data_IF_862797592292
#
_entry.id   IF_862797592292
#
_cell.length_a   1.000
_cell.length_b   1.000
_cell.length_c   1.000
_cell.angle_alpha   90.00
_cell.angle_beta   90.00
_cell.angle_gamma   90.00
#
_symmetry.space_group_name_H-M   'P 1'
#
loop_
_entity.id
_entity.type
_entity.pdbx_description
1 polymer ?
#
# COMPACT_ATOMS: atom_id res chain seq x y z
N UNK A 1 -4.96 14.70 29.45
CA UNK A 1 -6.50 14.97 29.73
C UNK A 1 -6.60 14.04 28.07
N UNK A 2 -7.79 12.99 27.70
CA UNK A 2 -8.23 12.16 26.90
C UNK A 2 -8.72 13.45 25.83
N UNK A 3 -8.52 13.28 25.08
CA UNK A 3 -8.68 14.64 23.88
C UNK A 3 -10.37 14.00 23.60
N UNK A 4 -10.98 15.16 23.59
CA UNK A 4 -12.47 15.01 22.82
C UNK A 4 -12.77 14.68 21.66
N UNK A 5 -13.68 13.51 21.13
CA UNK A 5 -13.96 13.31 19.98
C UNK A 5 -14.72 13.99 19.17
N UNK A 6 -14.03 13.99 17.76
CA UNK A 6 -14.35 15.21 16.74
C UNK A 6 -13.85 14.17 15.68
N UNK A 7 -15.17 14.32 14.85
CA UNK A 7 -14.98 13.67 13.01
C UNK A 7 -15.16 14.79 12.38
N UNK A 8 -14.54 14.95 10.96
CA UNK A 8 -14.39 15.61 10.39
C UNK A 8 -15.86 16.30 9.58
N UNK A 9 -16.28 17.43 9.32
CA UNK A 9 -17.75 17.69 8.33
C UNK A 9 -17.48 17.71 7.44
N UNK A 10 -16.23 17.32 6.63
CA UNK A 10 -16.18 17.15 4.89
C UNK A 10 -15.94 15.85 4.88
N UNK A 11 -15.04 14.87 5.72
CA UNK A 11 -14.73 13.29 5.19
C UNK A 11 -15.18 12.79 6.39
N UNK A 12 -14.81 11.36 6.68
CA UNK A 12 -14.70 10.52 7.88
C UNK A 12 -13.16 10.82 8.71
N UNK A 13 -12.52 11.17 8.72
CA UNK A 13 -11.47 10.96 9.47
C UNK A 13 -11.49 11.70 11.22
N UNK A 14 -11.07 11.00 12.33
CA UNK A 14 -11.64 11.63 13.19
C UNK A 14 -10.45 11.39 14.42
N UNK A 15 -10.32 12.14 15.57
CA UNK A 15 -9.44 11.55 16.47
C UNK A 15 -8.88 10.74 17.04
N UNK A 16 -9.34 9.56 16.06
CA UNK A 16 -8.54 8.36 16.66
C UNK A 16 -7.33 8.41 15.39
N UNK A 17 -6.94 9.37 14.79
CA UNK A 17 -5.72 10.22 14.42
C UNK A 17 -5.04 10.96 15.59
N UNK A 18 -4.16 10.49 16.76
CA UNK A 18 -3.86 11.34 17.61
C UNK A 18 -3.60 13.04 17.25
N UNK A 19 -2.69 12.68 16.19
CA UNK A 19 -2.21 14.38 15.46
C UNK A 19 -3.01 15.25 14.31
N UNK A 20 -4.29 14.37 14.55
CA UNK A 20 -5.32 15.11 13.53
C UNK A 20 -5.51 16.80 14.38
N UNK A 21 -6.11 17.10 13.43
CA UNK A 21 -6.24 18.57 13.31
C UNK A 21 -7.42 18.97 12.79
N UNK A 22 -8.15 20.36 13.20
CA UNK A 22 -9.42 20.98 12.27
C UNK A 22 -9.06 22.14 12.46
N UNK A 23 -9.77 22.75 11.27
CA UNK A 23 -10.12 24.28 11.24
C UNK A 23 -11.49 24.97 11.88
N UNK A 24 -11.02 25.98 12.08
CA UNK A 24 -13.04 26.66 12.88
C UNK A 24 -13.96 26.00 12.10
N UNK A 25 -14.39 25.88 10.92
CA UNK A 25 -15.39 24.98 10.37
C UNK A 25 -15.43 23.84 11.09
N UNK A 26 -14.54 23.03 10.81
CA UNK A 26 -14.49 21.23 11.30
C UNK A 26 -13.57 20.68 10.59
N UNK A 27 -13.03 21.06 9.69
CA UNK A 27 -12.78 20.57 8.63
C UNK A 27 -11.41 20.12 8.94
N UNK A 28 -11.01 18.77 8.53
CA UNK A 28 -9.90 18.15 9.18
C UNK A 28 -8.46 18.51 8.12
N UNK A 29 -7.20 18.58 8.41
CA UNK A 29 -6.35 19.32 7.49
C UNK A 29 -5.60 18.32 6.20
N UNK A 30 -6.26 16.40 6.34
CA UNK A 30 -6.46 15.92 5.32
C UNK A 30 -7.43 16.78 4.38
N UNK A 31 -8.38 17.02 4.53
CA UNK A 31 -9.21 18.01 3.45
C UNK A 31 -8.72 18.83 2.91
N UNK A 32 -8.21 19.71 3.66
CA UNK A 32 -7.26 20.86 3.78
C UNK A 32 -6.33 20.73 2.87
N UNK A 33 -5.37 20.54 2.70
CA UNK A 33 -4.08 19.58 2.64
C UNK A 33 -4.94 18.84 0.86
N UNK A 34 -6.08 18.04 0.56
CA UNK A 34 -6.50 18.19 -1.03
C UNK A 34 -7.05 19.17 -1.40
N UNK A 35 -7.18 19.68 -0.68
CA UNK A 35 -7.85 21.15 -1.71
C UNK A 35 -7.08 22.37 -1.77
N UNK A 36 -6.30 22.07 -1.17
CA UNK A 36 -5.10 23.38 -1.38
C UNK A 36 -3.72 23.04 -1.85
N UNK A 37 -3.34 21.65 -2.14
CA UNK A 37 -2.23 21.11 -2.62
C UNK A 37 -2.43 20.36 -3.60
N UNK A 38 -3.25 19.12 -3.54
CA UNK A 38 -3.63 17.98 -4.30
C UNK A 38 -4.22 18.03 -5.39
N UNK A 39 -5.25 18.94 -5.12
CA UNK A 39 -6.90 18.67 -6.42
C UNK A 39 -6.15 19.83 -7.03
N UNK A 40 -5.75 21.76 -6.93
CA UNK A 40 -5.32 22.35 -7.80
C UNK A 40 -4.62 21.91 -8.94
N UNK A 41 -3.68 21.24 -8.76
CA UNK A 41 -2.29 20.62 -9.46
C UNK A 41 -2.64 19.36 -10.25
N UNK A 42 -3.55 18.52 -9.54
CA UNK A 42 -3.81 17.19 -10.17
C UNK A 42 -5.34 17.52 -10.96
N UNK A 43 -6.10 18.26 -10.36
CA UNK A 43 -7.55 18.55 -11.30
C UNK A 43 -7.59 16.95 -11.95
N UNK A 44 -7.68 15.79 -10.77
CA UNK A 44 -8.46 14.88 -10.87
C UNK A 44 -7.70 13.81 -12.42
N UNK A 45 -6.88 14.44 -12.59
CA UNK A 45 -5.84 13.63 -14.07
C UNK A 45 -6.09 14.16 -15.11
N UNK A 46 -7.52 15.26 -15.42
CA UNK A 46 -8.09 15.96 -16.17
C UNK A 46 -7.01 16.83 -17.37
N UNK A 47 -6.39 15.90 -18.49
CA UNK A 47 -6.27 17.04 -19.46
C UNK A 47 -4.89 16.45 -19.42
N UNK A 48 -4.16 15.46 -18.90
CA UNK A 48 -2.91 15.44 -18.61
C UNK A 48 -2.37 14.09 -19.60
N UNK A 49 -3.17 13.92 -20.20
CA UNK A 49 -3.05 12.44 -21.02
C UNK A 49 -2.06 12.76 -22.13
N UNK A 50 -1.45 14.10 -22.50
CA UNK A 50 -0.60 14.29 -23.32
C UNK A 50 1.22 14.17 -22.26
N UNK A 51 1.25 14.62 -21.58
CA UNK A 51 1.95 14.04 -20.19
C UNK A 51 2.28 12.98 -20.00
N UNK A 52 1.34 11.87 -20.24
CA UNK A 52 0.94 10.23 -20.10
C UNK A 52 1.94 9.46 -21.36
N UNK A 53 1.39 10.36 -22.52
CA UNK A 53 1.95 9.87 -23.63
C UNK A 53 3.79 10.39 -23.99
N UNK A 54 3.76 11.83 -23.69
CA UNK A 54 5.36 11.95 -23.52
C UNK A 54 6.13 11.33 -22.78
N UNK A 55 5.58 11.02 -21.49
CA UNK A 55 6.56 10.04 -20.34
C UNK A 55 6.50 8.58 -20.98
N UNK A 56 5.30 7.73 -21.60
CA UNK A 56 5.36 6.67 -22.18
C UNK A 56 6.67 6.85 -23.39
N UNK A 57 6.51 7.95 -24.51
CA UNK A 57 7.73 7.57 -25.33
C UNK A 57 8.95 7.94 -24.87
N UNK A 58 8.94 8.49 -23.82
CA UNK A 58 10.20 8.93 -22.89
C UNK A 58 10.99 7.86 -22.24
N UNK A 59 9.87 6.33 -21.99
CA UNK A 59 10.13 5.74 -21.33
C UNK A 59 10.65 4.41 -22.47
N UNK A 60 10.20 4.52 -23.42
CA UNK A 60 10.82 3.52 -24.76
C UNK A 60 12.40 4.01 -25.12
N UNK A 61 11.69 5.46 -24.94
CA UNK A 61 13.49 5.87 -25.10
C UNK A 61 14.43 5.27 -25.09
N UNK A 62 14.51 4.96 -23.74
CA UNK A 62 15.12 4.92 -22.54
C UNK A 62 15.41 3.66 -22.63
N UNK A 63 14.51 2.79 -23.21
CA UNK A 63 14.53 1.09 -23.22
C UNK A 63 15.12 0.67 -24.24
N UNK A 64 15.03 1.47 -25.28
CA UNK A 64 15.51 0.89 -26.59
C UNK A 64 16.56 -0.35 -26.67
N UNK A 65 17.26 -0.34 -26.00
CA UNK A 65 18.08 -1.62 -25.63
C UNK A 65 17.84 -2.63 -24.75
N UNK A 66 16.59 -2.59 -24.19
CA UNK A 66 16.15 -3.99 -23.13
C UNK A 66 14.62 -4.42 -23.94
N UNK A 67 14.83 -5.99 -22.97
CA UNK A 67 13.35 -6.61 -23.52
C UNK A 67 12.70 -5.73 -22.76
N UNK A 68 11.92 -5.24 -22.13
CA UNK A 68 10.79 -4.67 -20.75
C UNK A 68 11.18 -2.96 -20.98
N UNK A 69 10.10 -2.14 -21.72
CA UNK A 69 10.18 -1.05 -21.30
C UNK A 69 10.08 -0.37 -19.42
N UNK A 70 9.67 -1.76 -18.89
CA UNK A 70 9.25 -1.32 -17.72
C UNK A 70 9.01 -2.45 -16.51
N UNK A 71 8.91 -2.02 -15.30
CA UNK A 71 8.28 -3.12 -14.19
C UNK A 71 7.32 -2.81 -13.70
N UNK A 72 6.39 -3.66 -13.27
CA UNK A 72 5.05 -3.28 -12.51
C UNK A 72 4.51 -5.11 -11.56
N UNK A 73 4.95 -4.39 -10.23
CA UNK A 73 4.58 -5.30 -9.38
C UNK A 73 3.19 -5.57 -9.51
N UNK A 74 2.61 -7.05 -9.69
CA UNK A 74 1.08 -7.35 -9.55
C UNK A 74 0.73 -7.57 -8.71
N UNK A 75 -0.18 -7.59 -7.63
CA UNK A 75 -1.10 -8.15 -6.63
C UNK A 75 -2.54 -8.63 -7.14
N UNK A 76 -3.15 -8.46 -7.85
CA UNK A 76 -4.15 -8.76 -8.36
C UNK A 76 -5.29 -7.70 -8.34
N UNK A 77 -4.86 -7.11 -7.05
CA UNK A 77 -5.76 -5.73 -6.89
C UNK A 77 -6.08 -4.73 -7.53
N UNK A 78 -6.98 -4.21 -7.71
CA UNK A 78 -7.65 -3.14 -8.81
C UNK A 78 -6.33 -2.66 -9.16
N UNK A 79 -6.12 -1.75 -7.98
CA UNK A 79 -5.00 -0.62 -8.65
C UNK A 79 -3.53 -1.49 -9.30
N UNK A 80 -3.63 -2.22 -9.01
CA UNK A 80 -2.03 -2.54 -9.97
C UNK A 80 -2.48 -3.09 -11.43
N UNK A 81 -3.71 -3.85 -11.25
CA UNK A 81 -4.30 -4.44 -12.39
C UNK A 81 -4.82 -3.36 -13.31
N UNK A 82 -5.15 -2.18 -12.87
CA UNK A 82 -5.53 -0.98 -14.18
C UNK A 82 -4.01 -0.40 -14.54
N UNK A 83 -2.95 -0.53 -13.59
CA UNK A 83 -1.88 0.34 -14.21
C UNK A 83 -1.37 -0.79 -15.06
N UNK A 84 -1.40 -1.79 -14.95
CA UNK A 84 -1.14 -2.97 -15.97
C UNK A 84 -1.77 -2.60 -17.35
N UNK A 85 -3.01 -2.57 -17.43
CA UNK A 85 -3.99 -2.26 -18.55
C UNK A 85 -3.46 -0.41 -18.89
N UNK A 86 -3.14 0.24 -18.23
CA UNK A 86 -3.06 1.72 -18.30
C UNK A 86 -1.90 1.35 -19.01
N UNK A 87 -0.51 0.88 -18.90
CA UNK A 87 0.64 0.77 -19.34
C UNK A 87 0.67 0.03 -20.35
N UNK A 88 0.10 -1.03 -20.70
CA UNK A 88 -0.42 -1.49 -22.17
C UNK A 88 -1.30 -0.46 -23.27
N UNK A 89 -1.96 -0.99 -23.04
CA UNK A 89 -3.19 -0.36 -23.79
C UNK A 89 -3.65 1.21 -23.98
N UNK A 90 -2.88 1.49 -23.55
CA UNK A 90 -2.84 3.54 -23.45
C UNK A 90 -1.37 3.65 -23.81
N UNK A 91 -0.68 3.62 -22.98
CA UNK A 91 1.14 3.96 -22.80
C UNK A 91 1.38 3.44 -23.86
N UNK A 92 1.05 2.30 -24.49
CA UNK A 92 1.80 1.31 -25.35
C UNK A 92 2.81 0.66 -24.56
N UNK A 93 2.86 0.72 -23.63
CA UNK A 93 4.96 0.31 -23.22
C UNK A 93 4.73 -1.66 -22.79
N UNK A 94 5.79 -2.37 -23.36
CA UNK A 94 5.57 -3.45 -23.22
C UNK A 94 6.36 -3.86 -21.74
N UNK A 95 5.22 -3.71 -20.20
CA UNK A 95 5.75 -3.97 -19.05
C UNK A 95 6.39 -5.53 -18.39
N UNK A 96 7.78 -5.76 -17.77
CA UNK A 96 7.55 -7.08 -17.18
C UNK A 96 6.36 -7.09 -15.63
N UNK A 97 5.61 -8.06 -15.97
CA UNK A 97 4.99 -7.99 -14.87
C UNK A 97 5.85 -8.57 -13.56
N UNK A 98 5.47 -8.32 -12.63
CA UNK A 98 6.19 -9.14 -11.24
C UNK A 98 5.38 -9.43 -10.63
N UNK A 99 4.99 -10.76 -9.76
CA UNK A 99 4.18 -10.88 -8.99
C UNK A 99 5.17 -11.92 -7.90
N UNK A 100 5.10 -10.94 -6.33
CA UNK A 100 6.03 -11.44 -5.11
C UNK A 100 4.94 -12.21 -4.43
N UNK A 101 5.26 -13.72 -4.33
CA UNK A 101 4.05 -14.57 -3.40
C UNK A 101 4.95 -14.68 -1.97
N UNK A 102 4.26 -13.57 -1.08
CA UNK A 102 4.28 -13.78 0.22
C UNK A 102 3.84 -15.02 1.13
N UNK A 103 3.29 -15.87 0.80
CA UNK A 103 2.26 -16.94 1.43
C UNK A 103 1.03 -16.38 1.26
N UNK A 104 0.75 -15.39 1.55
CA UNK A 104 -0.79 -14.93 1.81
C UNK A 104 -1.96 -15.00 0.92
N UNK A 105 -1.55 -14.93 -0.49
CA UNK A 105 -2.62 -14.81 -1.54
C UNK A 105 -4.04 -15.53 -1.56
N UNK A 106 -5.24 -15.01 -1.64
CA UNK A 106 -6.27 -15.75 -2.00
C UNK A 106 -6.67 -15.71 -3.44
N UNK A 107 -7.23 -17.42 -3.79
CA UNK A 107 -7.89 -18.02 -4.71
C UNK A 107 -8.30 -16.56 -5.83
N UNK A 108 -8.93 -15.55 -5.13
CA UNK A 108 -9.64 -14.73 -6.70
C UNK A 108 -7.92 -13.48 -6.82
N UNK A 109 -7.21 -13.96 -6.13
CA UNK A 109 -6.46 -12.77 -6.46
C UNK A 109 -5.29 -13.37 -7.64
N UNK A 110 -5.08 -14.34 -7.59
CA UNK A 110 -4.03 -15.52 -8.28
C UNK A 110 -5.13 -15.94 -9.56
N UNK A 111 -6.42 -15.88 -9.66
CA UNK A 111 -7.68 -15.76 -10.75
C UNK A 111 -7.62 -14.46 -11.48
N UNK A 112 -7.62 -13.32 -10.68
CA UNK A 112 -7.41 -11.99 -11.01
C UNK A 112 -6.04 -11.80 -11.21
N UNK A 113 -5.06 -12.29 -11.57
CA UNK A 113 -3.92 -12.03 -12.33
C UNK A 113 -3.90 -12.61 -13.64
N UNK A 114 -3.91 -14.21 -13.14
CA UNK A 114 -4.01 -14.98 -14.60
C UNK A 114 -4.60 -14.54 -16.19
N UNK A 115 -6.46 -14.17 -15.59
CA UNK A 115 -6.97 -13.19 -16.33
C UNK A 115 -6.57 -12.13 -16.60
N UNK A 116 -5.84 -11.52 -16.29
CA UNK A 116 -5.27 -9.94 -16.62
C UNK A 116 -3.93 -10.46 -17.52
N UNK A 117 -3.35 -11.20 -16.78
CA UNK A 117 -1.92 -11.60 -17.48
C UNK A 117 -2.39 -12.30 -19.07
N UNK A 118 -3.10 -13.17 -19.08
CA UNK A 118 -3.21 -14.00 -20.16
C UNK A 118 -4.50 -13.07 -21.04
N UNK A 119 -5.00 -11.89 -20.93
CA UNK A 119 -5.88 -11.01 -21.51
C UNK A 119 -4.71 -9.70 -22.33
N UNK A 120 -3.68 -9.61 -21.32
CA UNK A 120 -3.26 -8.50 -22.28
C UNK A 120 -2.07 -9.18 -22.46
N UNK A 121 -1.33 -10.67 -22.78
CA UNK A 121 -0.86 -11.53 -24.04
C UNK A 121 0.95 -10.73 -23.11
N UNK A 122 0.55 -10.77 -22.23
CA UNK A 122 2.13 -10.30 -21.06
C UNK A 122 2.72 -11.64 -20.19
N UNK A 123 4.27 -11.75 -20.63
CA UNK A 123 5.04 -12.22 -19.60
C UNK A 123 4.29 -12.38 -17.93
N UNK A 124 4.43 -13.35 -17.24
CA UNK A 124 4.38 -12.57 -15.81
C UNK A 124 5.66 -13.85 -15.38
N UNK A 125 6.80 -12.81 -14.30
CA UNK A 125 7.35 -13.42 -12.95
C UNK A 125 6.84 -13.37 -11.94
N UNK A 126 7.34 -14.92 -11.10
CA UNK A 126 6.39 -14.86 -9.65
C UNK A 126 8.25 -15.06 -8.80
N UNK A 127 8.65 -14.30 -7.89
CA UNK A 127 9.19 -13.74 -6.79
C UNK A 127 8.50 -14.28 -5.45
N UNK A 128 8.69 -15.95 -5.03
CA UNK A 128 8.62 -16.60 -4.35
C UNK A 128 9.08 -16.06 -3.24
N UNK A 129 8.57 -15.80 -1.73
CA UNK A 129 9.66 -15.58 -0.66
C UNK A 129 9.99 -16.54 0.18
N UNK A 130 10.98 -16.78 0.50
CA UNK A 130 10.99 -18.22 1.66
C UNK A 130 9.98 -18.41 2.84
N UNK A 131 9.37 -18.79 2.83
CA UNK A 131 7.80 -18.80 3.96
C UNK A 131 8.54 -19.13 5.27
N UNK A 132 9.60 -20.19 5.40
CA UNK A 132 9.77 -20.22 6.81
C UNK A 132 10.35 -18.36 6.88
N UNK A 133 11.42 -17.83 6.69
CA UNK A 133 11.92 -16.68 7.07
C UNK A 133 10.62 -15.40 6.88
N UNK A 134 9.91 -15.49 6.09
CA UNK A 134 8.78 -14.61 6.03
C UNK A 134 7.17 -15.02 7.32
N UNK A 135 7.52 -15.99 7.45
CA UNK A 135 6.60 -16.52 8.51
C UNK A 135 7.38 -16.04 10.06
N UNK A 136 8.72 -16.31 10.18
CA UNK A 136 9.53 -15.90 11.65
C UNK A 136 9.57 -14.33 11.72
N UNK A 137 9.54 -13.50 10.04
CA UNK A 137 9.55 -12.39 10.81
C UNK A 137 7.88 -11.68 11.15
N UNK A 138 6.79 -12.15 9.95
CA UNK A 138 5.36 -12.21 10.83
C UNK A 138 5.15 -12.16 12.30
N UNK A 139 5.71 -13.30 12.57
CA UNK A 139 5.64 -13.98 14.03
C UNK A 139 6.86 -12.46 14.76
N UNK A 140 7.26 -11.59 14.31
CA UNK A 140 8.28 -11.32 15.51
C UNK A 140 7.82 -9.90 15.48
N UNK A 141 6.65 -9.67 14.26
CA UNK A 141 6.07 -8.34 14.00
C UNK A 141 5.19 -8.34 15.20
N UNK A 142 3.82 -9.48 14.91
CA UNK A 142 3.06 -9.70 16.04
C UNK A 142 3.37 -9.85 17.34
N UNK A 143 4.94 -10.30 17.80
CA UNK A 143 5.05 -10.42 19.24
C UNK A 143 5.96 -8.74 19.44
N UNK A 144 6.13 -7.73 18.32
CA UNK A 144 6.45 -6.55 18.91
C UNK A 144 5.64 -5.53 19.04
N UNK A 145 3.99 -5.98 19.16
CA UNK A 145 3.19 -5.17 19.31
C UNK A 145 3.01 -3.51 18.93
N UNK A 146 3.87 -3.84 17.77
CA UNK A 146 3.05 -2.32 16.74
C UNK A 146 2.43 -2.01 15.91
N UNK A 147 1.59 -1.06 15.62
CA UNK A 147 0.08 -1.21 14.90
C UNK A 147 0.58 -1.80 13.33
N UNK A 148 1.95 -1.21 12.55
CA UNK A 148 2.21 -2.13 11.28
C UNK A 148 2.71 -3.36 11.09
N UNK A 149 1.70 -4.01 11.09
CA UNK A 149 1.77 -5.56 10.94
C UNK A 149 2.03 -6.08 9.66
N UNK A 150 1.69 -5.20 8.50
CA UNK A 150 1.80 -5.32 7.14
C UNK A 150 3.50 -4.93 6.26
N UNK A 151 4.05 -4.70 7.30
CA UNK A 151 5.46 -4.09 7.00
C UNK A 151 6.11 -5.40 6.90
N UNK A 152 6.64 -6.71 7.11
CA UNK A 152 7.05 -7.56 6.69
C UNK A 152 6.67 -7.90 5.40
N UNK A 153 4.97 -7.79 4.88
CA UNK A 153 5.17 -8.26 3.34
C UNK A 153 4.90 -6.86 2.46
N UNK A 154 5.08 -5.71 3.04
CA UNK A 154 5.60 -4.62 2.38
C UNK A 154 7.12 -4.79 2.09
N UNK A 155 7.80 -5.07 2.96
CA UNK A 155 8.83 -5.35 2.78
C UNK A 155 9.29 -6.37 1.49
N UNK A 156 9.27 -7.17 1.77
CA UNK A 156 8.93 -8.46 0.63
C UNK A 156 8.74 -7.83 -0.76
N UNK A 157 7.65 -7.61 -0.80
CA UNK A 157 7.23 -7.24 -1.78
C UNK A 157 8.01 -5.63 -2.68
N UNK A 158 7.92 -4.77 -2.34
CA UNK A 158 8.83 -3.59 -2.31
C UNK A 158 10.69 -4.21 -2.87
N UNK A 159 10.77 -4.81 -1.53
CA UNK A 159 12.56 -5.18 -1.83
C UNK A 159 12.66 -6.24 -3.07
N UNK A 160 12.31 -7.32 -3.35
CA UNK A 160 12.31 -8.24 -4.25
C UNK A 160 11.73 -7.30 -6.00
N UNK A 161 10.85 -6.61 -5.75
CA UNK A 161 10.47 -5.58 -6.96
C UNK A 161 11.60 -4.42 -7.42
N UNK A 162 12.05 -4.14 -6.33
CA UNK A 162 12.95 -3.12 -6.48
C UNK A 162 14.64 -3.51 -6.98
N UNK A 163 14.88 -4.78 -6.37
CA UNK A 163 16.06 -5.72 -6.54
C UNK A 163 15.83 -6.22 -7.85
N UNK A 164 14.89 -6.30 -8.34
CA UNK A 164 14.93 -7.46 -9.25
C UNK A 164 14.60 -6.33 -10.67
N UNK A 165 14.05 -5.45 -10.57
CA UNK A 165 13.96 -4.06 -11.53
C UNK A 165 15.92 -3.65 -11.47
N UNK A 166 16.56 -3.59 -10.67
CA UNK A 166 18.26 -3.01 -10.56
C UNK A 166 19.00 -4.67 -11.06
N UNK A 167 18.79 -5.66 -11.09
CA UNK A 167 19.69 -7.31 -11.44
C UNK A 167 19.29 -6.94 -13.05
N UNK A 168 17.53 -6.62 -13.49
CA UNK A 168 17.38 -6.59 -15.09
C UNK A 168 17.53 -5.75 -15.82
N UNK A 169 18.18 -4.65 -15.33
CA UNK A 169 18.66 -3.20 -15.25
C UNK A 169 17.15 -2.21 -16.17
N UNK A 170 16.16 -2.87 -15.30
CA UNK A 170 15.01 -1.59 -15.60
C UNK A 170 14.65 -0.34 -14.72
N UNK A 171 15.07 0.64 -15.61
CA UNK A 171 14.53 2.05 -14.60
C UNK A 171 13.18 2.71 -14.52
N UNK A 172 12.42 1.86 -14.87
CA UNK A 172 11.01 2.52 -14.73
C UNK A 172 10.42 1.68 -14.08
N UNK A 173 9.77 1.26 -12.66
CA UNK A 173 8.62 0.86 -12.02
C UNK A 173 7.57 1.64 -11.49
N UNK A 174 6.34 0.90 -12.60
CA UNK A 174 5.16 1.94 -12.68
C UNK A 174 4.11 0.74 -11.44
N UNK A 175 3.48 2.00 -10.59
CA UNK A 175 2.39 1.34 -9.10
C UNK A 175 1.44 1.96 -9.60
N UNK A 176 0.56 1.32 -8.37
CA UNK A 176 -0.97 1.50 -8.58
C UNK A 176 -1.52 2.56 -7.68
N UNK A 177 -0.30 3.58 -6.96
CA UNK A 177 -0.51 4.31 -5.87
C UNK A 177 -0.92 5.91 -6.91
N UNK A 178 -1.92 6.05 -6.29
CA UNK A 178 -2.79 7.42 -6.74
C UNK A 178 -3.21 8.25 -6.37
N UNK A 179 -4.00 9.53 -6.16
CA UNK A 179 -4.60 10.34 -5.56
C UNK A 179 -6.10 10.20 -5.55
N UNK A 180 -6.55 9.35 -6.48
CA UNK A 180 -8.44 9.08 -6.66
C UNK A 180 -8.65 8.26 -5.42
N UNK A 181 -7.60 6.95 -4.98
CA UNK A 181 -8.40 6.21 -4.06
C UNK A 181 -7.38 6.44 -2.55
N UNK A 182 -6.54 7.44 -2.67
CA UNK A 182 -5.40 7.53 -1.60
C UNK A 182 -4.53 9.04 -1.36
N UNK A 183 -5.37 10.41 -1.71
CA UNK A 183 -5.34 11.28 -1.14
C UNK A 183 -5.47 11.39 0.28
N UNK A 184 -6.14 10.85 0.74
CA UNK A 184 -5.95 10.80 2.11
C UNK A 184 -4.73 9.74 2.90
N UNK A 185 -3.84 10.07 3.16
CA UNK A 185 -2.90 8.93 4.05
C UNK A 185 -3.39 8.62 5.23
N UNK A 186 -3.02 7.43 5.61
CA UNK A 186 -3.10 6.91 7.05
C UNK A 186 -1.83 7.77 8.09
N UNK A 187 -2.16 8.02 8.88
CA UNK A 187 -1.47 8.28 9.96
C UNK A 187 -0.73 7.22 10.35
N UNK A 188 0.91 7.42 10.79
CA UNK A 188 1.60 6.89 11.33
C UNK A 188 1.34 5.74 12.26
N UNK A 189 0.36 6.28 13.07
CA UNK A 189 0.01 5.30 14.34
C UNK A 189 -0.96 4.18 13.90
N UNK A 190 -1.64 4.56 12.90
CA UNK A 190 -2.83 3.33 12.35
C UNK A 190 -1.88 2.61 11.43
N UNK A 191 -0.26 2.13 11.33
CA UNK A 191 0.15 0.97 10.44
C UNK A 191 0.49 0.98 9.48
N UNK A 192 1.08 2.98 9.04
CA UNK A 192 1.49 3.11 7.70
C UNK A 192 2.92 4.34 7.74
N UNK A 193 3.80 3.65 8.92
CA UNK A 193 5.30 3.56 8.65
C UNK A 193 6.06 3.72 7.34
N UNK A 194 6.53 5.16 7.54
CA UNK A 194 7.37 5.50 6.25
C UNK A 194 8.48 4.68 5.81
N UNK A 195 7.75 4.00 4.37
CA UNK A 195 9.08 3.07 3.77
C UNK A 195 9.24 1.68 4.04
N UNK A 196 10.61 1.50 3.95
CA UNK A 196 11.45 0.12 4.06
C UNK A 196 12.56 0.87 4.87
N UNK A 197 12.25 0.93 6.45
CA UNK A 197 13.33 0.90 7.43
C UNK A 197 13.68 -0.47 7.76
N UNK A 198 15.10 -0.44 7.07
CA UNK A 198 15.85 -2.16 7.53
C UNK A 198 16.60 -1.80 9.20
N UNK A 199 16.84 -1.06 9.68
CA UNK A 199 16.69 -0.68 11.09
C UNK A 199 15.80 -1.13 12.01
N UNK A 200 14.64 -0.63 11.69
CA UNK A 200 13.73 -1.47 12.65
C UNK A 200 12.89 -2.88 12.04
N UNK A 201 13.22 -3.02 11.27
CA UNK A 201 12.77 -4.36 10.64
C UNK A 201 13.62 -5.40 11.59
N UNK A 202 15.35 -5.03 11.27
CA UNK A 202 15.95 -5.91 11.46
C UNK A 202 15.99 -5.67 13.53
N UNK A 203 15.76 -4.60 13.50
CA UNK A 203 15.47 -4.72 15.44
C UNK A 203 14.30 -5.39 16.35
N UNK A 204 13.25 -5.26 15.62
CA UNK A 204 12.37 -5.92 16.17
C UNK A 204 12.60 -7.81 15.76
N UNK A 205 13.09 -7.97 14.53
CA UNK A 205 13.30 -9.36 14.18
C UNK A 205 14.33 -9.90 15.33
N UNK A 206 15.21 -9.28 15.56
CA UNK A 206 16.54 -9.91 16.52
C UNK A 206 15.96 -9.76 17.63
N UNK A 207 14.80 -9.07 18.41
CA UNK A 207 14.47 -8.89 19.46
C UNK A 207 13.69 -10.44 20.03
N UNK A 208 12.84 -10.54 19.27
CA UNK A 208 12.00 -12.07 19.08
C UNK A 208 12.31 -13.21 18.37
N UNK A 209 13.45 -13.36 17.18
CA UNK A 209 13.69 -13.92 16.64
C UNK A 209 14.99 -14.52 17.08
N UNK A 210 16.00 -15.99 16.83
CA UNK A 210 17.17 -16.39 17.08
C UNK A 210 17.27 -16.35 15.63
N UNK A 211 16.18 -16.94 14.42
CA UNK A 211 16.69 -17.10 13.47
C UNK A 211 17.25 -16.37 12.61
N UNK A 212 18.16 -16.03 11.39
CA UNK A 212 18.63 -15.28 10.57
C UNK A 212 17.87 -15.17 9.04
N UNK A 213 17.12 -13.87 8.94
CA UNK A 213 17.03 -13.67 7.09
C UNK A 213 17.82 -13.73 6.32
N UNK A 214 18.23 -15.46 5.89
CA UNK A 214 19.20 -15.14 4.57
C UNK A 214 18.91 -14.65 2.91
N UNK A 215 17.75 -15.32 2.82
CA UNK A 215 17.58 -14.80 1.92
C UNK A 215 16.07 -13.63 1.50
N UNK A 216 15.73 -13.69 2.64
CA UNK A 216 14.33 -12.59 2.77
C UNK A 216 14.94 -11.21 1.95
N UNK A 217 14.20 -10.68 1.13
CA UNK A 217 14.35 -9.72 0.32
C UNK A 217 14.37 -8.36 1.59
N UNK A 218 15.50 -7.47 1.59
CA UNK A 218 15.44 -6.32 2.60
C UNK A 218 16.32 -5.34 1.63
N UNK A 219 15.38 -4.28 1.21
CA UNK A 219 15.90 -2.94 0.68
C UNK A 219 15.89 -1.66 1.91
N UNK A 220 17.08 -1.28 2.41
CA UNK A 220 16.47 -0.11 2.61
C UNK A 220 16.15 1.19 2.22
N UNK A 221 15.23 2.06 2.74
CA UNK A 221 14.70 3.48 2.30
C UNK A 221 15.94 4.19 1.73
N UNK A 222 16.51 4.60 2.30
CA UNK A 222 17.93 5.58 1.56
C UNK A 222 18.69 4.65 0.43
N UNK A 223 18.46 3.49 0.46
CA UNK A 223 18.68 2.62 -1.07
C UNK A 223 18.16 3.10 -2.05
N UNK A 224 17.23 2.79 -1.72
CA UNK A 224 16.37 2.89 -3.20
C UNK A 224 15.75 4.45 -3.87
N UNK A 225 15.67 5.08 -2.20
CA UNK A 225 15.73 6.72 -2.63
C UNK A 225 16.60 6.99 -2.88
N UNK A 226 17.17 7.65 -2.78
CA UNK A 226 18.89 8.04 -2.85
C UNK A 226 19.62 7.50 -4.01
N UNK A 227 19.88 6.17 -3.61
CA UNK A 227 21.36 5.27 -4.98
C UNK A 227 20.55 4.61 -6.04
N UNK A 228 19.43 4.14 -5.77
CA UNK A 228 18.69 3.41 -7.11
C UNK A 228 17.97 4.48 -8.13
N UNK A 229 17.59 5.73 -7.30
CA UNK A 229 17.15 6.88 -7.50
C UNK A 229 17.79 7.53 -8.67
N UNK A 230 18.89 8.02 -7.57
CA UNK A 230 20.14 9.33 -8.67
C UNK A 230 21.53 8.48 -8.91
N UNK A 231 21.65 7.34 -8.57
CA UNK A 231 23.00 7.42 -9.25
C UNK A 231 22.66 5.99 -10.30
N UNK A 232 21.34 5.29 -10.14
CA UNK A 232 21.22 4.14 -11.10
C UNK A 232 20.09 4.85 -12.35
N UNK A 233 19.42 5.91 -12.29
CA UNK A 233 18.37 6.42 -12.55
C UNK A 233 16.86 5.56 -12.41
N UNK A 234 16.80 5.13 -11.32
CA UNK A 234 15.52 4.18 -11.40
C UNK A 234 14.16 5.39 -10.85
N UNK A 235 13.04 4.89 -11.62
CA UNK A 235 12.26 5.79 -11.10
C UNK A 235 11.05 5.20 -11.18
N UNK A 236 9.97 5.61 -9.98
CA UNK A 236 8.67 4.86 -9.73
C UNK A 236 7.87 6.20 -10.25
N UNK A 237 6.55 5.91 -11.10
CA UNK A 237 5.85 6.22 -11.87
C UNK A 237 4.11 6.09 -11.65
N UNK A 238 3.80 6.81 -11.61
CA UNK A 238 2.41 6.34 -10.65
C UNK A 238 1.46 7.16 -11.41
N UNK A 239 1.30 6.04 -12.88
CA UNK A 239 0.45 6.55 -14.05
C UNK A 239 -0.81 6.94 -14.33
N UNK A 240 -1.72 6.32 -12.84
CA UNK A 240 -2.82 6.75 -12.76
C UNK A 240 -3.62 7.70 -12.64
N UNK A 241 -2.27 9.02 -11.81
CA UNK A 241 -2.33 10.44 -11.60
C UNK A 241 -2.95 11.18 -12.54
N UNK A 242 -2.49 11.13 -13.70
CA UNK A 242 -2.01 11.49 -15.36
C UNK A 242 -4.12 10.74 -15.92
N UNK A 243 -4.66 10.80 -15.56
CA UNK A 243 -6.16 10.00 -16.20
C UNK A 243 -7.01 10.52 -15.55
N UNK A 244 -8.41 10.44 -15.63
CA UNK A 244 -9.71 10.41 -14.88
C UNK A 244 -9.71 9.28 -14.35
N UNK A 245 -8.83 8.44 -13.38
CA UNK A 245 -8.75 7.10 -12.70
C UNK A 245 -10.24 7.33 -11.42
N UNK A 246 -11.50 6.37 -11.83
CA UNK A 246 -12.45 6.59 -11.01
C UNK A 246 -12.68 4.84 -10.39
N UNK A 247 -12.66 4.12 -9.44
CA UNK A 247 -12.55 3.08 -8.84
C UNK A 247 -13.94 1.86 -9.57
N UNK A 248 -14.87 2.79 -9.73
CA UNK A 248 -16.05 1.68 -10.15
C UNK A 248 -15.91 1.47 -12.24
N UNK A 249 -15.51 3.01 -12.13
CA UNK A 249 -15.52 1.96 -13.81
C UNK A 249 -14.26 1.21 -14.33
N UNK A 250 -12.85 1.83 -13.52
CA UNK A 250 -12.09 0.89 -13.73
C UNK A 250 -11.94 -0.52 -13.29
N UNK A 251 -12.86 -1.10 -12.21
CA UNK A 251 -13.66 -2.12 -11.92
C UNK A 251 -14.61 -2.49 -13.11
N UNK A 252 -15.52 -1.78 -14.10
CA UNK A 252 -15.85 -2.48 -14.95
C UNK A 252 -15.16 -2.44 -16.22
N UNK A 253 -14.19 -1.87 -16.32
CA UNK A 253 -13.30 -1.83 -17.63
C UNK A 253 -12.52 -3.41 -17.32
N UNK A 254 -11.74 -3.53 -16.48
CA UNK A 254 -11.46 -5.03 -16.33
C UNK A 254 -12.01 -6.07 -16.08
N UNK A 255 -13.36 -6.19 -15.78
CA UNK A 255 -14.05 -7.11 -15.93
C UNK A 255 -14.81 -7.61 -17.08
N UNK A 256 -14.87 -5.98 -18.36
CA UNK A 256 -15.45 -5.98 -19.19
C UNK A 256 -14.44 -7.07 -20.10
N UNK A 257 -13.57 -6.58 -20.26
CA UNK A 257 -12.52 -6.98 -20.84
C UNK A 257 -11.27 -8.23 -20.40
N UNK A 258 -11.36 -8.68 -19.12
CA UNK A 258 -10.54 -9.82 -18.91
C UNK A 258 -11.31 -10.65 -17.98
N UNK A 259 -12.67 -10.58 -17.25
CA UNK A 259 -13.50 -11.32 -16.34
C UNK A 259 -12.81 -10.93 -15.05
N UNK A 260 -11.85 -9.95 -14.81
CA UNK A 260 -11.18 -9.43 -13.52
C UNK A 260 -12.50 -9.09 -12.43
N UNK A 261 -12.64 -9.77 -11.33
CA UNK A 261 -13.26 -9.64 -10.25
C UNK A 261 -13.29 -8.62 -8.88
N UNK A 262 -13.99 -7.70 -8.75
CA UNK A 262 -13.84 -7.12 -7.62
C UNK A 262 -13.84 -7.65 -6.44
N UNK A 263 -12.79 -7.11 -5.29
CA UNK A 263 -12.61 -6.83 -3.68
C UNK A 263 -13.73 -6.54 -3.47
N UNK A 264 -14.40 -7.04 -2.05
CA UNK A 264 -15.11 -6.44 -1.50
C UNK A 264 -14.93 -4.95 -0.79
N UNK A 265 -13.44 -4.61 -0.45
CA UNK A 265 -12.78 -3.98 0.46
C UNK A 265 -11.32 -3.62 -0.62
N UNK A 266 -10.62 -2.86 -0.01
CA UNK A 266 -9.31 -2.70 -0.49
C UNK A 266 -8.31 -3.52 0.45
N UNK A 267 -7.17 -4.08 -0.42
CA UNK A 267 -6.55 -4.89 0.07
C UNK A 267 -6.87 -6.54 0.17
N UNK A 268 -8.11 -6.73 -0.11
CA UNK A 268 -8.65 -7.72 0.52
C UNK A 268 -8.03 -9.55 -0.44
N UNK A 269 -7.26 -8.96 -1.40
CA UNK A 269 -6.42 -9.81 -2.11
C UNK A 269 -5.06 -10.54 -1.62
N UNK A 270 -4.97 -10.12 -0.46
CA UNK A 270 -4.13 -11.04 0.39
C UNK A 270 -5.16 -11.23 1.54
N UNK A 271 -5.24 -12.29 2.05
CA UNK A 271 -5.74 -12.72 3.26
C UNK A 271 -4.70 -11.90 4.87
N UNK A 272 -3.59 -12.17 4.81
CA UNK A 272 -2.87 -11.12 5.82
C UNK A 272 -3.72 -9.79 6.31
N UNK A 273 -3.43 -9.17 4.67
CA UNK A 273 -4.00 -7.91 4.87
C UNK A 273 -5.04 -7.75 5.55
N UNK A 274 -6.11 -8.28 4.95
CA UNK A 274 -7.49 -8.46 4.96
C UNK A 274 -8.03 -8.99 6.50
N UNK A 275 -6.87 -10.03 7.21
CA UNK A 275 -7.05 -10.36 8.77
C UNK A 275 -6.53 -8.91 9.83
N UNK A 276 -5.37 -8.19 8.87
CA UNK A 276 -4.56 -7.53 9.97
C UNK A 276 -5.86 -6.01 9.89
N UNK A 277 -6.60 -5.31 8.64
CA UNK A 277 -7.29 -4.31 8.78
C UNK A 277 -8.53 -4.51 9.15
N UNK A 278 -8.90 -5.75 8.74
CA UNK A 278 -10.54 -6.21 9.33
C UNK A 278 -10.84 -6.74 10.71
N UNK A 279 -10.13 -7.14 11.66
CA UNK A 279 -9.80 -8.00 12.38
C UNK A 279 -8.53 -7.37 13.40
N UNK A 280 -7.61 -7.42 13.59
CA UNK A 280 -6.64 -7.02 14.06
C UNK A 280 -6.22 -5.31 14.25
N UNK A 281 -6.05 -4.92 13.67
CA UNK A 281 -6.24 -3.39 14.11
C UNK A 281 -7.49 -2.61 14.49
N UNK A 282 -8.48 -2.89 13.75
CA UNK A 282 -9.66 -2.28 14.83
C UNK A 282 -9.92 -2.71 16.53
N UNK A 283 -9.68 -4.10 16.80
CA UNK A 283 -10.32 -4.61 17.60
C UNK A 283 -8.61 -4.51 18.78
N UNK A 284 -7.44 -4.37 18.41
CA UNK A 284 -6.22 -4.83 19.19
C UNK A 284 -6.11 -3.08 19.54
N UNK A 285 -5.84 -2.00 18.48
CA UNK A 285 -5.55 -0.58 18.50
C UNK A 285 -6.98 0.78 18.29
N UNK A 286 -7.83 0.19 17.79
CA UNK A 286 -9.03 1.16 17.80
C UNK A 286 -8.68 2.14 16.53
N UNK A 287 -7.98 1.44 15.47
CA UNK A 287 -7.64 2.25 14.61
C UNK A 287 -8.29 1.16 13.05
N UNK A 288 -8.97 1.88 12.49
CA UNK A 288 -9.79 1.96 10.69
C UNK A 288 -9.27 2.67 9.45
N UNK A 289 -8.62 1.95 9.19
CA UNK A 289 -7.76 2.34 8.00
C UNK A 289 -9.32 2.69 6.73
N UNK A 290 -10.33 2.05 6.95
CA UNK A 290 -11.49 2.28 6.00
C UNK A 290 -11.89 3.70 6.32
N UNK A 291 -11.45 4.64 7.30
CA UNK A 291 -11.78 5.94 7.43
C UNK A 291 -10.98 6.44 6.70
N UNK A 292 -9.63 6.55 6.19
CA UNK A 292 -8.99 7.07 5.25
C UNK A 292 -9.18 6.79 3.51
N UNK A 293 -9.47 5.41 3.31
CA UNK A 293 -10.21 4.80 1.91
C UNK A 293 -11.13 5.45 1.38
N UNK A 294 -12.06 5.89 2.62
CA UNK A 294 -13.46 6.60 2.00
C UNK A 294 -13.28 7.91 2.45
N UNK A 295 -12.30 8.30 3.25
CA UNK A 295 -12.16 9.45 3.24
C UNK A 295 -11.46 10.18 1.72
N UNK A 296 -11.01 9.23 1.46
CA UNK A 296 -10.45 9.62 0.34
C UNK A 296 -11.58 9.79 -1.34
N UNK A 297 -12.16 8.50 -1.13
CA UNK A 297 -13.75 8.66 -1.72
C UNK A 297 -14.28 9.67 -2.04
N UNK A 298 -14.46 10.49 -0.40
CA UNK A 298 -15.75 11.50 -0.34
C UNK A 298 -14.64 12.65 -0.91
N UNK A 299 -13.82 13.03 -0.68
CA UNK A 299 -12.69 13.83 -1.05
C UNK A 299 -12.48 14.11 -2.60
N UNK A 300 -12.35 12.97 -3.21
CA UNK A 300 -12.54 12.62 -5.44
C UNK A 300 -13.91 12.44 -5.21
N UNK A 301 -14.98 12.70 -4.75
CA UNK A 301 -16.19 12.59 -5.38
C UNK A 301 -17.00 10.99 -5.79
N UNK A 302 -16.08 9.91 -5.20
CA UNK A 302 -16.64 8.43 -5.28
C UNK A 302 -17.60 8.15 -4.09
N UNK A 303 -18.08 8.57 -3.54
CA UNK A 303 -18.68 8.09 -2.22
C UNK A 303 -19.22 9.42 -1.51
N UNK A 304 -20.26 9.44 -1.03
CA UNK A 304 -20.98 10.24 0.21
C UNK A 304 -20.43 10.00 1.30
N UNK A 305 -20.86 11.14 2.04
CA UNK A 305 -20.21 11.04 3.54
C UNK A 305 -21.37 10.21 4.53
N UNK A 306 -22.35 10.14 3.87
CA UNK A 306 -23.72 9.85 4.77
C UNK A 306 -22.96 7.93 4.57
N UNK A 307 -23.12 7.53 3.05
CA UNK A 307 -22.40 6.15 2.75
C UNK A 307 -21.23 5.50 3.66
N UNK A 308 -20.35 6.61 3.78
CA UNK A 308 -18.99 6.14 4.37
C UNK A 308 -19.16 6.26 5.52
N UNK A 309 -20.34 6.72 6.70
CA UNK A 309 -20.40 6.84 7.91
C UNK A 309 -21.60 5.33 8.18
N UNK A 310 -22.10 4.91 7.23
CA UNK A 310 -23.48 4.02 7.12
C UNK A 310 -22.41 2.89 6.95
N UNK A 311 -21.56 3.02 6.25
CA UNK A 311 -20.18 1.65 5.77
C UNK A 311 -19.18 1.30 7.12
N UNK A 312 -19.16 2.13 7.48
CA UNK A 312 -18.19 1.99 8.63
C UNK A 312 -18.53 1.83 9.99
N UNK A 313 -19.70 2.30 10.25
CA UNK A 313 -20.43 1.37 11.93
C UNK A 313 -20.71 0.72 12.19
N UNK A 314 -20.18 -0.84 10.67
CA UNK A 314 -20.53 -1.74 10.51
C UNK A 314 -18.88 -3.02 10.07
N UNK A 315 -18.33 -3.58 10.71
CA UNK A 315 -17.76 -4.56 10.24
C UNK A 315 -18.26 -5.22 8.60
N UNK A 316 -16.85 -5.45 7.43
CA UNK A 316 -17.07 -5.51 6.64
C UNK A 316 -17.25 -7.39 6.42
N UNK A 317 -16.69 -7.42 7.12
CA UNK A 317 -16.92 -9.66 7.48
C UNK A 317 -17.57 -10.10 8.86
N UNK A 318 -18.53 -11.04 8.43
CA UNK A 318 -18.75 -11.23 9.59
C UNK A 318 -18.03 -11.86 11.02
N UNK A 319 -18.57 -11.50 12.30
CA UNK A 319 -17.07 -12.21 13.82
C UNK A 319 -17.36 -13.35 13.07
N UNK A 320 -17.95 -14.37 12.58
CA UNK A 320 -17.27 -16.01 12.58
C UNK A 320 -16.58 -16.09 11.32
N UNK A 321 -16.73 -15.09 10.17
CA UNK A 321 -15.69 -15.04 9.35
C UNK A 321 -14.12 -14.57 9.45
N UNK A 322 -14.65 -13.61 10.43
CA UNK A 322 -13.29 -13.25 11.06
C UNK A 322 -12.22 -14.17 12.28
N UNK A 323 -13.08 -14.90 12.80
CA UNK A 323 -12.42 -15.69 13.62
C UNK A 323 -12.15 -16.96 13.53
N UNK A 324 -12.46 -17.31 12.16
CA UNK A 324 -11.95 -18.59 10.88
C UNK A 324 -10.51 -17.47 10.69
N UNK A 325 -10.55 -16.57 10.20
CA UNK A 325 -8.92 -16.05 9.58
C UNK A 325 -8.42 -16.05 11.00
N UNK A 326 -9.13 -15.25 11.97
CA UNK A 326 -7.74 -15.34 12.99
C UNK A 326 -6.99 -17.45 13.42
N UNK A 327 -7.96 -18.31 13.45
CA UNK A 327 -7.17 -19.37 13.21
C UNK A 327 -6.76 -19.89 12.41
N UNK A 328 -6.98 -19.67 11.61
CA UNK A 328 -5.97 -19.83 9.74
C UNK A 328 -4.92 -18.84 9.68
N UNK A 329 -4.83 -17.78 10.27
CA UNK A 329 -3.43 -16.80 10.35
C UNK A 329 -2.61 -17.43 11.94
N UNK A 330 -3.15 -17.59 12.91
CA UNK A 330 -2.44 -18.96 14.05
C UNK A 330 -1.84 -19.83 13.72
N UNK A 331 -2.99 -20.76 13.01
CA UNK A 331 -2.47 -22.49 12.38
C UNK A 331 -1.17 -21.92 11.58
N UNK A 332 -1.03 -20.70 10.80
CA UNK A 332 -0.62 -21.00 8.76
C UNK A 332 0.96 -20.53 9.64
N UNK A 333 0.95 -19.12 10.78
CA UNK A 333 2.06 -19.19 11.55
C UNK A 333 2.87 -19.92 12.56
N UNK A 334 2.18 -21.45 12.19
CA UNK A 334 3.11 -22.67 13.44
C UNK A 334 2.43 -21.81 14.78
N UNK A 335 1.32 -20.88 15.33
CA UNK A 335 0.56 -20.83 16.86
C UNK A 335 0.21 -21.68 17.03
N UNK A 336 -0.83 -21.82 18.14
CA UNK A 336 -1.87 -22.54 17.99
C UNK A 336 -2.69 -20.74 18.42
N UNK A 337 -3.99 -21.04 18.38
CA UNK A 337 -4.84 -19.94 18.70
C UNK A 337 -4.89 -19.46 19.73
N UNK A 338 -4.56 -20.18 21.17
CA UNK A 338 -4.69 -19.32 22.32
C UNK A 338 -2.97 -18.55 22.24
N UNK A 339 -1.96 -19.16 21.81
CA UNK A 339 -0.95 -17.94 21.82
C UNK A 339 -1.02 -16.97 21.05
N UNK A 340 -1.57 -16.86 19.80
CA UNK A 340 -1.78 -15.96 19.13
C UNK A 340 -2.72 -14.61 19.51
N UNK A 341 -3.72 -15.48 20.71
CA UNK A 341 -4.62 -14.63 21.63
C UNK A 341 -4.39 -13.75 22.55
N UNK A 342 -2.96 -14.77 22.89
CA UNK A 342 -2.17 -13.98 23.89
C UNK A 342 -1.02 -12.76 23.71
N UNK A 343 -0.37 -13.00 22.39
CA UNK A 343 -0.05 -11.74 21.99
C UNK A 343 -0.88 -10.97 21.35
N UNK A 344 -2.38 -10.80 20.95
CA UNK A 344 -2.86 -10.24 20.76
C UNK A 344 -3.65 -9.39 21.98
N UNK A 345 -3.41 -10.03 22.73
CA UNK A 345 -4.21 -9.10 24.37
C UNK A 345 -2.68 -8.43 25.15
N UNK A 346 -1.68 -8.51 24.42
CA UNK A 346 -0.28 -7.94 25.07
C UNK A 346 -0.31 -6.25 24.93
N UNK A 347 -0.09 -5.98 25.18
CA UNK A 347 0.78 -4.58 25.40
C UNK A 347 1.02 -4.04 24.07
N UNK A 348 0.23 -2.88 23.94
CA UNK A 348 0.43 -2.16 22.42
C UNK A 348 1.58 -1.37 22.42
N UNK A 349 2.96 -1.23 21.83
CA UNK A 349 3.77 -0.30 21.57
C UNK A 349 3.94 0.36 20.55
N UNK A 350 4.83 0.99 19.80
CA UNK A 350 5.02 1.76 18.92
C UNK A 350 6.43 1.13 18.37
N UNK A 351 6.44 1.80 17.00
CA UNK A 351 8.16 2.04 16.31
C UNK A 351 9.09 2.44 17.10
N UNK A 352 8.91 3.35 17.89
CA UNK A 352 9.32 4.12 19.00
C UNK A 352 9.97 3.44 19.65
N UNK A 353 9.47 2.08 20.33
CA UNK A 353 10.31 1.55 21.02
C UNK A 353 10.97 0.68 20.56
N UNK A 354 11.38 1.01 19.15
CA UNK A 354 12.34 -0.10 18.81
C UNK A 354 13.79 1.17 17.48
N UNK A 355 14.47 0.26 18.11
CA UNK A 355 15.38 1.04 16.89
C UNK A 355 14.97 1.20 15.57
N UNK A 356 15.20 3.00 14.86
CA UNK A 356 14.50 3.01 13.76
C UNK A 356 15.23 4.45 13.37
N UNK A 357 14.94 4.51 11.92
CA UNK A 357 15.38 5.60 11.30
C UNK A 357 14.34 6.61 11.00
N UNK A 358 12.94 6.79 12.00
CA UNK A 358 12.34 7.95 11.74
C UNK A 358 12.75 9.13 11.09
N UNK A 359 13.40 9.62 12.37
CA UNK A 359 13.90 10.71 12.55
C UNK A 359 14.50 11.42 10.81
N UNK A 360 15.45 10.34 10.33
CA UNK A 360 16.08 10.82 8.99
C UNK A 360 15.24 10.83 8.09
N UNK A 361 14.16 9.84 8.15
CA UNK A 361 13.19 9.65 7.15
C UNK A 361 12.08 10.94 7.26
N UNK A 362 11.57 11.73 7.78
CA UNK A 362 11.00 12.43 8.40
C UNK A 362 11.76 14.02 7.94
N UNK A 363 13.50 14.26 8.39
CA UNK A 363 13.67 14.90 7.69
C UNK A 363 13.80 15.28 6.28
N UNK A 364 14.41 13.87 5.99
CA UNK A 364 14.31 13.59 4.51
C UNK A 364 12.77 14.09 3.53
N UNK A 365 11.48 14.02 3.99
CA UNK A 365 10.07 13.98 4.01
C UNK A 365 9.92 15.36 3.64
N UNK A 366 10.17 16.65 4.77
CA UNK A 366 10.03 17.90 4.85
C UNK A 366 11.30 18.67 3.78
N UNK A 367 12.18 17.93 3.18
CA UNK A 367 13.30 18.12 2.31
C UNK A 367 12.37 18.19 0.98
N UNK A 368 11.26 17.02 0.64
CA UNK A 368 10.85 16.63 -0.29
C UNK A 368 9.22 17.28 -0.50
N UNK A 369 8.95 18.07 0.50
CA UNK A 369 7.74 18.92 0.51
C UNK A 369 8.54 20.73 0.09
N UNK A 370 9.65 20.86 1.06
CA UNK A 370 9.69 22.22 0.88
C UNK A 370 10.20 22.33 -0.88
N UNK A 371 10.73 21.00 -1.44
CA UNK A 371 11.15 21.14 -3.00
C UNK A 371 9.72 20.90 -3.73
N UNK A 372 8.90 20.72 -3.11
CA UNK A 372 7.54 20.32 -3.69
C UNK A 372 7.06 18.99 -4.49
N UNK A 373 8.40 18.27 -4.51
CA UNK A 373 8.73 17.05 -5.11
C UNK A 373 7.44 15.78 -4.24
N UNK A 374 7.18 16.38 -3.24
CA UNK A 374 5.65 15.60 -2.50
C UNK A 374 4.67 15.97 -1.74
N UNK A 375 3.95 16.21 -2.17
CA UNK A 375 2.74 16.99 -1.98
C UNK A 375 1.52 16.55 -0.85
N UNK A 376 1.88 14.71 -0.52
CA UNK A 376 0.47 14.61 0.41
C UNK A 376 0.99 15.07 1.43
N UNK A 377 -0.09 14.91 2.71
CA UNK A 377 0.56 15.07 3.83
C UNK A 377 1.35 13.88 4.60
N UNK A 378 2.78 14.37 5.17
CA UNK A 378 3.47 13.74 5.57
C UNK A 378 3.74 13.76 7.01
N UNK A 379 3.15 13.11 8.06
CA UNK A 379 3.33 13.14 9.34
C UNK A 379 4.16 12.47 10.48
#
# INVERSE_FOLDING_TARGET
>A
MKREYQICKSCIMDTSDPNITFDEDGVCEYCNNFKNSILPEWNFGVGREKELLELAKKIKNNAKDTEFDCIIGLSGGLDSSYTAYVATKIMGLKPLLLHVDAGWNTEQAVENIEKLVDGLGLDLYTEVINWEEMKDLQKSFFKSQIADQDLPQDTAFFSALYKFARKNKIKYVLTGGNYSTECCREPEEWGAYPGLDKRLITDIHTKFSKNKLKTFPIIDIFVYKIIYKYLFGMQVIKPLNYLPYKKTEAEAKLFELFGWKPFQHKHHESRFTRFYEDYWMPKKFGYEKRRAHFSSLIMTKQMSREEAIKRISKPELSDDFLNKEFEYVASKLDLTTNELKDIFEGENKTFYDYKNKRYLIGLGARIMTFLGLEKRLFR
#
